data_IF_461727380578
#
_entry.id   IF_461727380578
#
_cell.length_a   1.000
_cell.length_b   1.000
_cell.length_c   1.000
_cell.angle_alpha   90.00
_cell.angle_beta   90.00
_cell.angle_gamma   90.00
#
_symmetry.space_group_name_H-M   'P 1'
#
loop_
_entity.id
_entity.type
_entity.pdbx_description
1 polymer ?
#
# COMPACT_ATOMS: atom_id res chain seq x y z
N UNK A 1 34.85 -5.66 -7.13
CA UNK A 1 34.20 -4.09 -6.82
C UNK A 1 33.14 -3.93 -6.00
N UNK A 2 32.83 -3.27 -4.81
CA UNK A 2 31.96 -3.07 -3.77
C UNK A 2 30.78 -2.31 -4.78
N UNK A 3 29.56 -3.52 -3.87
CA UNK A 3 28.43 -3.26 -5.12
C UNK A 3 27.95 -1.38 -4.64
N UNK A 4 27.02 -1.20 -5.65
CA UNK A 4 26.26 0.26 -5.47
C UNK A 4 25.08 0.12 -5.80
N UNK A 5 24.00 0.96 -5.11
CA UNK A 5 22.68 0.74 -5.10
C UNK A 5 21.86 2.30 -5.21
N UNK A 6 21.05 2.88 -6.10
CA UNK A 6 20.31 4.15 -6.27
C UNK A 6 19.43 4.07 -5.60
N UNK A 7 18.57 4.63 -4.25
CA UNK A 7 17.57 4.26 -3.87
C UNK A 7 17.02 6.16 -4.25
N UNK A 8 16.06 5.69 -5.03
CA UNK A 8 14.99 6.89 -5.11
C UNK A 8 14.09 6.68 -4.27
N UNK A 9 13.78 7.75 -3.67
CA UNK A 9 12.49 8.56 -2.43
C UNK A 9 13.50 8.32 -1.15
N UNK A 10 12.70 9.03 -0.39
CA UNK A 10 13.15 9.28 1.31
C UNK A 10 12.23 9.54 1.88
N UNK A 11 11.21 8.58 1.61
CA UNK A 11 9.71 8.18 2.65
C UNK A 11 10.00 7.24 3.52
N UNK A 12 9.13 7.11 4.26
CA UNK A 12 8.89 6.23 5.44
C UNK A 12 9.20 4.87 5.41
N UNK A 13 9.40 3.88 4.20
CA UNK A 13 9.75 2.66 3.60
C UNK A 13 11.27 2.53 3.38
N UNK A 14 11.54 3.68 3.02
CA UNK A 14 13.60 3.77 2.65
C UNK A 14 14.29 3.52 3.62
N UNK A 15 13.49 4.04 4.71
CA UNK A 15 14.84 4.15 6.26
C UNK A 15 14.97 2.57 6.07
N UNK A 16 14.58 1.53 6.71
CA UNK A 16 14.80 0.19 6.76
C UNK A 16 15.40 -0.74 5.57
N UNK A 17 15.28 -0.07 4.18
CA UNK A 17 16.14 -0.47 3.29
C UNK A 17 17.39 -0.38 2.88
N UNK A 18 17.38 1.05 3.27
CA UNK A 18 18.76 1.77 3.21
C UNK A 18 19.96 1.14 4.49
N UNK A 19 18.92 0.89 5.67
CA UNK A 19 19.74 0.55 6.81
C UNK A 19 20.18 -1.30 6.69
N UNK A 20 19.13 -2.27 5.91
CA UNK A 20 20.01 -3.23 5.32
C UNK A 20 20.77 -3.26 4.05
N UNK A 21 20.73 -2.72 3.77
CA UNK A 21 21.68 -2.66 2.23
C UNK A 21 23.00 -1.59 2.87
N UNK A 22 22.78 -0.88 3.72
CA UNK A 22 24.45 -0.30 4.47
C UNK A 22 24.86 -0.96 5.04
N UNK A 23 23.82 -1.78 6.24
CA UNK A 23 25.00 -2.96 7.07
C UNK A 23 25.21 -4.29 6.40
N UNK A 24 24.99 -4.91 5.14
CA UNK A 24 25.29 -5.43 4.07
C UNK A 24 26.69 -5.18 2.88
N UNK A 25 27.30 -3.61 3.60
CA UNK A 25 28.14 -3.19 3.34
C UNK A 25 28.10 -2.45 1.66
N UNK A 26 26.66 -2.70 1.33
CA UNK A 26 26.60 -2.24 0.07
C UNK A 26 26.73 -0.58 0.22
N UNK A 27 27.34 0.52 -1.42
CA UNK A 27 27.27 1.84 -1.13
C UNK A 27 25.87 2.35 -1.66
N UNK A 28 24.97 3.00 -0.78
CA UNK A 28 23.96 3.37 -0.85
C UNK A 28 23.71 4.39 -1.25
N UNK A 29 23.39 5.53 -2.59
CA UNK A 29 22.69 6.76 -2.86
C UNK A 29 21.65 7.21 -2.46
N UNK A 30 21.03 7.41 -1.73
CA UNK A 30 19.25 8.09 -1.52
C UNK A 30 19.44 9.34 -2.16
N UNK A 31 18.37 9.56 -2.77
CA UNK A 31 18.35 10.39 -3.80
C UNK A 31 16.47 11.10 -3.99
N UNK A 32 16.65 12.16 -3.60
CA UNK A 32 15.17 12.72 -3.83
C UNK A 32 14.92 14.47 -3.95
N UNK A 33 14.36 14.57 -4.56
CA UNK A 33 14.07 16.54 -4.69
C UNK A 33 14.75 17.24 -3.64
N UNK A 34 14.16 17.35 -2.45
CA UNK A 34 14.86 17.81 -1.31
C UNK A 34 16.02 17.51 -1.05
N UNK A 35 16.90 17.73 -0.83
CA UNK A 35 18.34 17.00 -0.47
C UNK A 35 18.58 17.28 0.62
N UNK A 36 18.11 17.91 1.79
CA UNK A 36 17.91 17.78 3.14
C UNK A 36 17.29 16.63 3.69
N UNK A 37 15.98 16.45 2.78
CA UNK A 37 16.07 14.58 3.39
C UNK A 37 15.83 13.50 2.82
N UNK A 38 17.14 13.47 1.82
CA UNK A 38 17.81 12.78 1.43
C UNK A 38 18.90 12.37 2.94
N UNK A 39 19.75 13.85 3.23
CA UNK A 39 21.03 13.93 4.02
C UNK A 39 20.51 13.41 5.41
N UNK A 40 19.01 13.59 6.20
CA UNK A 40 18.63 13.09 6.98
C UNK A 40 18.39 11.90 7.20
N UNK A 41 17.96 11.30 6.02
CA UNK A 41 18.33 9.30 5.61
C UNK A 41 19.56 9.08 5.39
N UNK A 42 20.23 9.45 5.30
CA UNK A 42 21.68 8.81 5.07
C UNK A 42 22.72 8.86 5.50
N UNK A 43 22.76 10.01 6.48
CA UNK A 43 23.25 10.48 7.44
C UNK A 43 23.63 10.03 8.71
N UNK A 44 22.35 8.77 9.20
CA UNK A 44 22.08 8.40 9.43
C UNK A 44 22.94 6.47 9.82
N UNK A 45 23.33 6.54 8.30
CA UNK A 45 23.81 4.82 8.33
C UNK A 45 25.04 5.34 7.05
N UNK A 46 26.09 4.31 7.70
CA UNK A 46 27.73 4.37 7.35
C UNK A 46 27.51 3.96 5.48
N UNK A 47 28.82 3.84 4.65
CA UNK A 47 28.46 3.59 2.96
C UNK A 47 27.29 4.09 2.43
N UNK A 48 26.89 5.33 3.05
CA UNK A 48 25.57 6.00 2.03
C UNK A 48 26.37 7.95 1.45
N UNK A 49 25.42 7.94 0.48
CA UNK A 49 25.61 9.53 0.36
C UNK A 49 23.90 9.95 -0.30
N UNK A 50 23.74 11.45 -0.05
CA UNK A 50 22.79 12.08 -0.36
C UNK A 50 22.95 12.79 -1.76
N UNK A 51 21.96 12.63 -2.51
CA UNK A 51 22.27 13.56 -3.99
C UNK A 51 20.24 14.48 -4.00
N UNK A 52 20.28 15.31 -4.43
CA UNK A 52 19.00 16.01 -5.21
C UNK A 52 19.19 15.22 -6.42
N UNK A 53 17.93 14.85 -6.88
CA UNK A 53 17.31 14.46 -8.27
C UNK A 53 15.58 14.62 -8.14
N UNK A 54 15.52 15.07 -9.31
CA UNK A 54 14.40 14.84 -10.15
C UNK A 54 14.16 13.94 -11.12
N UNK A 55 13.03 13.29 -11.11
CA UNK A 55 13.13 11.91 -11.91
C UNK A 55 12.38 12.54 -13.25
N UNK A 56 11.86 13.84 -13.51
CA UNK A 56 11.65 14.24 -14.47
C UNK A 56 12.41 14.77 -15.39
N UNK A 57 14.06 15.32 -14.59
CA UNK A 57 15.27 15.60 -15.03
C UNK A 57 15.82 14.00 -15.90
N UNK A 58 15.22 13.55 -17.03
CA UNK A 58 16.21 12.37 -17.99
C UNK A 58 16.90 12.50 -17.95
N UNK A 59 17.47 13.46 -18.48
CA UNK A 59 19.37 13.26 -18.28
C UNK A 59 19.85 12.65 -17.08
N UNK A 60 19.74 14.04 -15.93
CA UNK A 60 20.20 13.72 -14.28
C UNK A 60 19.58 12.62 -14.04
N UNK A 61 18.51 11.71 -14.28
CA UNK A 61 18.38 10.23 -13.65
C UNK A 61 18.94 9.54 -14.65
N UNK A 62 18.99 9.36 -15.80
CA UNK A 62 20.23 8.59 -16.58
C UNK A 62 21.43 8.42 -16.10
N UNK A 63 22.03 9.37 -15.54
CA UNK A 63 23.41 9.69 -15.27
C UNK A 63 23.65 9.00 -14.02
N UNK A 64 22.62 9.43 -12.91
CA UNK A 64 22.34 8.58 -11.53
C UNK A 64 22.23 7.09 -11.65
N UNK A 65 21.47 6.58 -12.61
CA UNK A 65 20.81 4.91 -13.18
C UNK A 65 22.52 4.84 -13.38
N UNK A 66 23.14 4.98 -14.57
CA UNK A 66 24.39 4.72 -14.93
C UNK A 66 25.27 4.24 -13.73
N UNK A 67 25.55 5.45 -12.63
CA UNK A 67 26.36 5.12 -12.21
C UNK A 67 26.35 4.17 -11.21
N UNK A 68 25.48 3.37 -11.12
CA UNK A 68 25.15 2.59 -10.10
C UNK A 68 25.11 1.02 -10.47
N UNK A 69 24.78 0.10 -9.43
CA UNK A 69 24.72 -1.80 -10.52
C UNK A 69 22.61 -1.90 -10.09
N UNK A 70 22.27 -1.19 -9.13
CA UNK A 70 21.16 -1.20 -8.93
C UNK A 70 20.09 -0.07 -8.56
N UNK A 71 18.96 -0.03 -8.96
CA UNK A 71 18.28 1.11 -8.86
C UNK A 71 16.88 0.65 -8.18
N UNK A 72 16.72 1.26 -7.00
CA UNK A 72 15.83 1.20 -6.15
C UNK A 72 14.27 2.61 -6.26
N UNK A 73 13.15 1.69 -6.60
CA UNK A 73 12.31 3.01 -6.98
C UNK A 73 11.17 3.00 -5.73
N UNK A 74 11.27 3.56 -4.94
CA UNK A 74 10.37 3.68 -3.59
C UNK A 74 9.64 4.98 -3.91
N UNK A 75 9.61 5.85 -5.19
CA UNK A 75 8.92 6.69 -5.17
C UNK A 75 7.09 6.60 -5.85
N UNK A 76 6.23 7.80 -6.33
CA UNK A 76 5.24 7.03 -6.86
C UNK A 76 5.06 6.49 -8.22
N UNK A 77 4.09 5.25 -8.50
CA UNK A 77 4.38 4.47 -9.35
C UNK A 77 4.17 4.51 -10.87
N UNK A 78 3.84 5.90 -11.20
CA UNK A 78 3.64 6.84 -11.77
C UNK A 78 4.98 6.80 -12.49
N UNK A 79 5.84 7.14 -11.97
CA UNK A 79 7.64 7.04 -12.89
C UNK A 79 8.26 5.88 -12.89
N UNK A 80 7.65 4.86 -12.40
CA UNK A 80 8.43 3.55 -12.39
C UNK A 80 8.86 3.35 -14.16
N UNK A 81 8.01 3.46 -14.99
CA UNK A 81 8.36 3.23 -16.56
C UNK A 81 9.72 4.20 -16.65
N UNK A 82 9.32 5.40 -16.54
CA UNK A 82 10.85 6.15 -17.09
C UNK A 82 11.83 5.60 -16.00
N UNK A 83 11.96 4.93 -14.76
CA UNK A 83 13.07 4.90 -14.35
C UNK A 83 13.95 3.53 -15.26
N UNK A 84 12.65 2.51 -15.28
CA UNK A 84 12.54 1.28 -16.04
C UNK A 84 13.86 1.90 -17.80
N UNK A 85 13.10 2.47 -18.47
CA UNK A 85 13.98 2.96 -19.48
C UNK A 85 15.38 3.26 -18.88
N UNK A 86 15.48 4.13 -18.24
CA UNK A 86 16.84 4.47 -17.73
C UNK A 86 18.08 3.40 -17.62
N UNK A 87 17.52 2.44 -16.76
CA UNK A 87 17.75 1.58 -16.29
C UNK A 87 18.43 0.41 -17.46
N UNK A 88 17.23 0.40 -18.13
CA UNK A 88 17.60 -0.24 -20.24
C UNK A 88 18.38 0.04 -20.37
N UNK A 89 18.78 1.63 -20.61
CA UNK A 89 19.23 2.31 -21.76
C UNK A 89 21.15 1.79 -21.00
N UNK A 90 21.05 2.01 -19.64
CA UNK A 90 22.37 1.80 -18.40
C UNK A 90 22.93 0.43 -18.57
N UNK A 91 21.80 -0.49 -18.71
CA UNK A 91 21.93 -2.11 -18.63
C UNK A 91 21.82 -2.11 -17.26
N UNK A 92 21.19 -1.99 -15.98
CA UNK A 92 21.35 -2.03 -15.07
C UNK A 92 20.21 -2.26 -14.46
N UNK A 93 20.43 -2.90 -13.01
CA UNK A 93 19.07 -3.84 -12.67
C UNK A 93 17.95 -2.89 -11.96
N UNK A 94 16.67 -2.83 -11.59
CA UNK A 94 15.49 -2.30 -10.50
C UNK A 94 15.21 -3.38 -10.13
N UNK A 95 14.75 -2.64 -9.04
CA UNK A 95 13.64 -3.38 -7.78
C UNK A 95 12.82 -1.93 -7.41
N UNK A 96 11.23 -2.56 -7.35
CA UNK A 96 10.00 -1.60 -7.01
C UNK A 96 9.51 -2.30 -5.97
N UNK A 97 8.25 -1.96 -5.10
CA UNK A 97 7.83 -2.28 -4.06
C UNK A 97 6.33 -2.12 -4.50
N UNK A 98 6.11 -1.60 -5.89
CA UNK A 98 4.73 -1.89 -6.81
C UNK A 98 4.14 -2.91 -7.81
N UNK A 99 2.94 -2.68 -7.75
CA UNK A 99 2.21 -3.93 -8.77
C UNK A 99 2.74 -3.46 -10.25
N UNK A 100 3.25 -4.31 -10.96
CA UNK A 100 3.42 -4.08 -11.89
C UNK A 100 2.49 -3.71 -13.33
N UNK A 101 2.49 -2.43 -13.62
CA UNK A 101 1.68 -1.85 -14.93
C UNK A 101 1.71 -2.13 -16.09
N UNK A 102 0.46 -2.15 -17.03
CA UNK A 102 1.33 -2.45 -18.40
C UNK A 102 1.92 -1.59 -18.89
N UNK A 103 2.31 -0.35 -18.98
CA UNK A 103 3.36 0.46 -19.20
C UNK A 103 4.76 -0.06 -18.78
N UNK A 104 4.86 -0.44 -17.51
CA UNK A 104 6.02 -1.34 -16.91
C UNK A 104 6.12 -2.69 -18.21
N UNK A 105 4.77 -3.46 -18.12
CA UNK A 105 5.24 -4.91 -19.01
C UNK A 105 5.44 -4.68 -20.41
N UNK A 106 4.97 -3.84 -20.83
CA UNK A 106 5.40 -3.13 -22.53
C UNK A 106 7.08 -3.17 -22.74
N UNK A 107 7.84 -2.71 -21.46
CA UNK A 107 9.40 -3.15 -21.65
C UNK A 107 10.04 -3.91 -21.37
N UNK A 108 9.08 -5.05 -21.35
CA UNK A 108 9.39 -6.58 -20.72
C UNK A 108 10.78 -7.06 -21.72
N UNK A 109 10.26 -6.90 -23.07
CA UNK A 109 11.18 -7.82 -24.28
C UNK A 109 12.67 -6.83 -24.26
N UNK A 110 12.32 -5.82 -23.93
CA UNK A 110 13.64 -4.44 -23.57
C UNK A 110 14.72 -4.67 -22.69
N UNK A 111 13.79 -5.07 -21.27
CA UNK A 111 14.61 -5.11 -20.39
C UNK A 111 15.63 -6.25 -20.59
N UNK A 112 14.60 -7.84 -20.93
CA UNK A 112 15.36 -8.95 -21.68
C UNK A 112 16.59 -9.00 -22.47
N UNK A 113 16.44 -8.13 -23.17
CA UNK A 113 17.50 -7.50 -24.47
C UNK A 113 18.97 -6.90 -23.96
N UNK A 114 18.01 -5.91 -23.30
CA UNK A 114 19.30 -5.44 -21.84
C UNK A 114 20.11 -6.16 -21.19
N UNK A 115 19.43 -7.18 -20.83
CA UNK A 115 19.90 -8.37 -19.83
C UNK A 115 19.49 -7.79 -18.58
N UNK A 116 19.09 -7.59 -18.29
CA UNK A 116 18.37 -6.31 -16.63
C UNK A 116 17.57 -7.31 -15.98
N UNK A 117 17.32 -7.48 -14.84
CA UNK A 117 16.67 -7.82 -13.58
C UNK A 117 15.63 -6.41 -13.43
N UNK A 118 14.13 -6.49 -13.59
CA UNK A 118 13.14 -6.02 -13.00
C UNK A 118 12.26 -6.42 -11.64
N UNK A 119 12.94 -6.21 -10.98
CA UNK A 119 11.96 -7.05 -9.32
C UNK A 119 11.21 -6.44 -9.08
N UNK A 120 9.85 -6.86 -8.90
CA UNK A 120 8.50 -5.46 -9.01
C UNK A 120 7.94 -6.41 -7.52
N UNK A 121 6.69 -5.62 -7.12
CA UNK A 121 5.83 -6.61 -6.15
C UNK A 121 6.10 -7.49 -5.35
N UNK A 122 7.60 -6.30 -4.50
CA UNK A 122 7.86 -7.23 -3.51
C UNK A 122 8.63 -6.35 -2.05
N UNK A 123 7.43 -5.47 -1.81
CA UNK A 123 7.32 -5.31 -0.63
C UNK A 123 6.13 -5.80 0.25
N UNK A 124 4.82 -5.44 1.17
CA UNK A 124 3.97 -6.28 2.02
C UNK A 124 2.61 -6.80 1.08
N UNK A 125 1.98 -5.89 0.47
CA UNK A 125 0.83 -5.88 -0.41
C UNK A 125 1.21 -4.80 -1.55
N UNK A 126 1.86 -5.09 -2.69
CA UNK A 126 2.08 -6.11 -3.07
C UNK A 126 3.78 -6.77 -2.29
N UNK A 127 3.86 -8.30 -2.34
CA UNK A 127 4.97 -8.12 -1.44
C UNK A 127 5.17 -10.21 -0.98
N UNK A 128 5.19 -9.99 0.27
CA UNK A 128 4.66 -10.93 1.12
C UNK A 128 3.77 -11.67 1.38
N UNK A 129 2.21 -10.82 0.78
CA UNK A 129 1.15 -11.44 0.55
C UNK A 129 1.15 -12.19 -0.82
N UNK A 130 2.23 -11.87 -1.77
CA UNK A 130 2.33 -13.14 -3.01
C UNK A 130 3.46 -14.28 -2.28
N UNK A 131 4.28 -14.03 -1.74
CA UNK A 131 5.50 -15.24 -0.81
C UNK A 131 4.38 -16.17 0.13
N UNK A 132 3.68 -16.13 0.32
CA UNK A 132 3.31 -16.93 1.32
C UNK A 132 1.82 -17.59 0.47
N UNK A 133 1.37 -16.52 -0.56
CA UNK A 133 -0.12 -16.94 -0.97
C UNK A 133 0.36 -18.61 -2.16
N UNK A 134 1.49 -17.85 -3.11
CA UNK A 134 2.10 -19.01 -3.76
C UNK A 134 2.63 -19.80 -3.50
N UNK A 135 3.45 -19.85 -2.28
CA UNK A 135 3.80 -21.10 -1.50
C UNK A 135 2.96 -22.46 -1.22
N UNK A 136 1.90 -21.59 -0.36
CA UNK A 136 1.02 -22.58 -0.15
C UNK A 136 -0.24 -23.15 -1.37
N UNK A 137 -0.24 -22.52 -2.04
CA UNK A 137 -0.63 -22.51 -3.67
C UNK A 137 -0.20 -24.34 -4.25
N UNK A 138 1.54 -23.99 -4.55
CA UNK A 138 1.93 -24.72 -4.74
C UNK A 138 2.26 -25.98 -4.04
N UNK A 139 2.15 -26.25 -2.81
CA UNK A 139 2.26 -27.12 -2.26
C UNK A 139 1.28 -28.01 -2.11
N UNK A 140 0.13 -27.13 -2.04
CA UNK A 140 -1.24 -27.45 -2.45
C UNK A 140 -1.51 -28.50 -3.79
N UNK A 141 -1.24 -28.33 -4.74
CA UNK A 141 -1.26 -28.43 -5.82
C UNK A 141 -0.16 -29.40 -6.20
N UNK A 142 1.17 -29.47 -5.61
CA UNK A 142 1.95 -31.00 -5.72
C UNK A 142 1.12 -32.30 -4.88
N UNK A 143 0.66 -31.83 -3.96
CA UNK A 143 -0.21 -33.10 -2.86
C UNK A 143 -0.82 -33.61 -3.55
N UNK A 144 -1.57 -32.75 -4.62
CA UNK A 144 -2.58 -33.72 -6.06
C UNK A 144 -4.01 -33.03 -5.16
N UNK A 145 -3.95 -31.56 -4.20
CA UNK A 145 -4.95 -30.85 -3.94
C UNK A 145 -5.68 -29.94 -5.07
N UNK A 146 -6.64 -29.16 -4.62
CA UNK A 146 -7.09 -28.23 -5.37
C UNK A 146 -7.62 -26.68 -4.16
N UNK A 147 -7.63 -25.52 -4.69
CA UNK A 147 -7.63 -24.13 -4.16
C UNK A 147 -9.56 -23.85 -4.75
N UNK A 148 -10.02 -24.23 -3.52
CA UNK A 148 -11.32 -24.25 -3.56
C UNK A 148 -11.77 -22.80 -3.48
N UNK A 149 -11.18 -21.80 -2.86
CA UNK A 149 -11.42 -20.40 -2.33
C UNK A 149 -10.16 -19.88 -2.25
N UNK A 150 -9.34 -18.46 -2.36
CA UNK A 150 -8.52 -17.43 -1.80
C UNK A 150 -9.33 -16.67 -1.53
N UNK A 151 -8.92 -16.05 -0.36
CA UNK A 151 -8.99 -14.58 0.08
C UNK A 151 -7.68 -14.04 0.70
N UNK A 152 -7.61 -13.03 0.36
CA UNK A 152 -6.17 -12.32 0.87
C UNK A 152 -6.47 -10.96 1.55
N UNK A 153 -6.47 -10.33 2.88
CA UNK A 153 -6.83 -9.05 2.85
C UNK A 153 -5.81 -8.72 4.15
N UNK A 154 -5.50 -7.47 3.51
CA UNK A 154 -4.13 -6.63 4.23
C UNK A 154 -4.59 -5.39 4.96
N UNK A 155 -4.25 -5.22 6.09
CA UNK A 155 -4.43 -3.55 6.70
C UNK A 155 -3.26 -3.11 7.28
N UNK A 156 -2.50 -2.28 7.08
CA UNK A 156 -1.73 -1.08 7.45
C UNK A 156 -2.55 -0.37 8.28
N UNK A 157 -2.23 -0.55 9.62
CA UNK A 157 -3.55 0.52 10.53
C UNK A 157 -2.90 0.31 11.73
N UNK A 158 -3.32 1.58 12.50
CA UNK A 158 -2.84 2.05 14.07
C UNK A 158 -2.83 0.81 15.07
N UNK A 159 -2.21 0.77 16.04
CA UNK A 159 -2.59 -0.36 16.69
C UNK A 159 -3.81 0.05 17.89
N UNK A 160 -4.19 -1.07 17.99
CA UNK A 160 -6.02 -1.31 18.53
C UNK A 160 -5.44 0.14 19.68
N UNK A 161 -4.74 0.19 20.56
CA UNK A 161 -4.81 1.46 21.73
C UNK A 161 -4.49 2.44 21.44
N UNK A 162 -4.22 3.18 20.20
CA UNK A 162 -4.10 4.25 19.38
C UNK A 162 -4.90 4.30 18.56
N UNK A 163 -6.33 3.93 18.22
CA UNK A 163 -7.21 3.70 17.43
C UNK A 163 -8.43 4.71 17.69
N UNK A 164 -7.90 5.87 18.18
CA UNK A 164 -8.76 6.60 19.34
C UNK A 164 -9.47 7.94 18.37
N UNK A 165 -9.54 7.54 16.95
CA UNK A 165 -9.61 9.03 16.26
C UNK A 165 -10.87 8.55 15.53
N UNK A 166 -11.54 9.47 14.42
CA UNK A 166 -12.68 9.34 13.95
C UNK A 166 -13.06 7.72 12.95
N UNK A 167 -11.59 7.71 12.77
CA UNK A 167 -11.47 6.80 11.61
C UNK A 167 -10.89 5.75 11.72
N UNK A 168 -10.52 5.29 12.71
CA UNK A 168 -9.73 4.67 13.40
C UNK A 168 -8.32 4.58 12.75
N UNK A 169 -7.86 5.57 11.96
CA UNK A 169 -6.59 5.21 11.17
C UNK A 169 -6.17 6.22 11.82
N UNK A 170 -4.04 6.08 10.99
CA UNK A 170 -3.28 6.60 11.17
C UNK A 170 -2.14 6.79 9.88
N UNK A 171 -1.70 7.52 9.44
CA UNK A 171 -0.60 7.67 8.09
C UNK A 171 0.49 6.68 8.29
N UNK A 172 0.07 5.36 8.26
CA UNK A 172 1.41 4.74 8.50
C UNK A 172 2.81 4.70 6.86
N UNK A 173 2.17 5.61 5.56
CA UNK A 173 2.18 5.51 4.26
C UNK A 173 1.78 6.53 3.76
N UNK A 174 1.82 6.79 2.25
CA UNK A 174 1.46 7.85 1.56
C UNK A 174 -0.11 8.12 1.70
N UNK A 175 -0.97 9.45 2.61
CA UNK A 175 -1.76 10.04 2.47
C UNK A 175 -3.21 9.83 1.54
N UNK A 176 -2.36 11.25 0.41
CA UNK A 176 -3.00 11.07 -1.13
C UNK A 176 -3.33 9.48 -1.24
N UNK A 177 -2.23 8.23 -1.08
CA UNK A 177 -2.37 7.14 -1.58
C UNK A 177 -3.53 6.66 -0.78
N UNK A 178 -3.41 6.43 0.24
CA UNK A 178 -5.04 5.88 1.04
C UNK A 178 -5.89 6.76 0.33
N UNK A 179 -6.24 8.00 0.31
CA UNK A 179 -7.48 8.32 -0.29
C UNK A 179 -7.89 8.11 -1.98
N UNK A 180 -6.61 7.60 -2.46
CA UNK A 180 -6.96 7.48 -4.57
C UNK A 180 -7.16 6.09 -3.99
N UNK A 181 -6.75 5.14 -3.14
CA UNK A 181 -7.25 3.59 -3.01
C UNK A 181 -8.66 3.39 -2.82
N UNK A 182 -9.26 4.54 -2.13
CA UNK A 182 -10.66 4.19 -1.79
C UNK A 182 -11.47 4.87 -3.23
N UNK A 183 -10.85 5.37 -4.40
CA UNK A 183 -11.80 5.60 -5.19
C UNK A 183 -11.55 4.61 -6.50
N UNK A 184 -10.86 3.30 -6.13
CA UNK A 184 -10.49 2.45 -7.13
C UNK A 184 -11.62 1.40 -7.78
N UNK A 185 -12.00 0.97 -8.59
CA UNK A 185 -12.99 0.01 -8.68
C UNK A 185 -12.23 -1.23 -8.01
N UNK A 186 -13.45 -2.41 -7.85
CA UNK A 186 -13.00 -3.39 -7.52
C UNK A 186 -13.56 -4.23 -8.29
N UNK A 187 -12.91 -5.80 -8.45
CA UNK A 187 -13.41 -6.64 -9.70
C UNK A 187 -12.69 -7.87 -9.00
N UNK A 188 -13.42 -8.56 -8.86
CA UNK A 188 -13.63 -10.37 -8.12
C UNK A 188 -14.12 -11.36 -8.66
N UNK A 189 -13.84 -12.51 -8.00
CA UNK A 189 -14.70 -13.75 -8.15
C UNK A 189 -15.26 -14.08 -6.78
N UNK A 190 -16.30 -14.31 -6.99
CA UNK A 190 -17.17 -15.05 -5.67
C UNK A 190 -18.46 -15.94 -6.07
N UNK A 191 -18.28 -17.60 -5.67
CA UNK A 191 -19.19 -18.06 -5.65
C UNK A 191 -19.15 -18.21 -7.10
N UNK A 192 -18.21 -18.11 -8.32
CA UNK A 192 -17.94 -18.86 -9.67
C UNK A 192 -18.43 -17.79 -10.31
N UNK A 193 -18.45 -16.04 -9.86
CA UNK A 193 -19.11 -15.42 -10.78
C UNK A 193 -17.97 -14.03 -10.51
N UNK A 194 -18.16 -12.93 -11.67
CA UNK A 194 -17.21 -12.00 -11.59
C UNK A 194 -18.41 -11.08 -10.83
N UNK A 195 -17.73 -10.17 -9.58
CA UNK A 195 -18.23 -9.20 -9.13
C UNK A 195 -17.52 -8.26 -9.27
N UNK A 196 -18.04 -6.81 -9.72
CA UNK A 196 -17.46 -5.89 -10.15
C UNK A 196 -18.03 -4.40 -9.03
N UNK A 197 -17.41 -3.50 -8.96
CA UNK A 197 -17.56 -2.50 -8.13
C UNK A 197 -17.32 -1.40 -8.39
N UNK A 198 -18.24 -0.89 -8.48
CA UNK A 198 -17.57 1.23 -8.59
C UNK A 198 -16.64 1.67 -7.24
N UNK A 199 -15.86 2.64 -7.90
CA UNK A 199 -15.05 3.29 -6.59
C UNK A 199 -16.28 4.06 -5.99
N UNK A 200 -17.21 4.49 -6.31
CA UNK A 200 -18.60 4.89 -5.74
C UNK A 200 -19.40 4.20 -4.75
N UNK A 201 -19.26 2.88 -4.55
CA UNK A 201 -20.05 2.00 -4.21
C UNK A 201 -19.25 0.96 -2.86
N UNK A 202 -17.49 1.04 -3.64
CA UNK A 202 -16.80 0.69 -2.81
C UNK A 202 -16.66 0.22 -1.45
N UNK A 203 -17.09 1.51 -0.50
CA UNK A 203 -17.33 1.58 0.98
C UNK A 203 -18.58 0.88 1.04
N UNK A 204 -19.51 0.75 0.65
CA UNK A 204 -20.50 0.02 0.70
C UNK A 204 -20.65 -1.65 0.54
N UNK A 205 -19.71 -1.96 -0.40
CA UNK A 205 -19.57 -3.71 0.29
C UNK A 205 -18.80 -4.20 1.91
N UNK A 206 -17.90 -3.15 2.07
CA UNK A 206 -17.41 -3.58 3.39
C UNK A 206 -18.12 -4.00 4.21
N UNK A 207 -17.92 -5.37 4.82
CA UNK A 207 -18.67 -6.21 5.51
C UNK A 207 -17.32 -6.51 7.06
N UNK A 208 -17.96 -6.89 7.84
CA UNK A 208 -17.38 -7.89 9.11
C UNK A 208 -16.60 -8.82 8.64
N UNK A 209 -14.83 -8.69 9.09
CA UNK A 209 -14.46 -10.10 8.80
C UNK A 209 -13.78 -10.41 9.94
N UNK A 210 -13.94 -11.77 10.09
CA UNK A 210 -13.48 -12.57 11.18
C UNK A 210 -12.48 -12.89 10.26
N UNK A 211 -10.76 -12.84 11.40
CA UNK A 211 -9.76 -13.15 11.37
C UNK A 211 -9.47 -14.29 12.00
N UNK A 212 -10.42 -14.62 13.07
CA UNK A 212 -10.32 -15.94 14.04
C UNK A 212 -9.53 -15.23 15.04
N UNK A 213 -9.10 -14.06 15.82
CA UNK A 213 -8.59 -13.21 16.27
C UNK A 213 -9.12 -11.77 17.11
N UNK A 214 -10.12 -12.54 18.17
CA UNK A 214 -11.29 -11.96 18.85
C UNK A 214 -10.94 -10.61 19.34
N UNK A 215 -9.87 -9.87 19.41
CA UNK A 215 -9.14 -8.77 19.98
C UNK A 215 -9.23 -7.97 18.39
N UNK A 216 -10.33 -8.05 17.62
CA UNK A 216 -10.10 -7.03 16.20
C UNK A 216 -10.86 -7.05 15.56
N UNK A 217 -11.84 -5.98 15.47
CA UNK A 217 -13.11 -5.07 14.98
C UNK A 217 -12.82 -4.78 13.57
N UNK A 218 -12.63 -6.02 12.84
CA UNK A 218 -12.11 -5.22 11.12
C UNK A 218 -13.49 -5.45 10.54
N UNK A 219 -13.24 -4.80 9.64
CA UNK A 219 -13.89 -5.22 7.86
C UNK A 219 -13.37 -4.65 7.11
N UNK A 220 -13.95 -5.71 6.16
CA UNK A 220 -12.40 -5.73 4.54
C UNK A 220 -14.05 -5.42 3.41
N UNK A 221 -13.29 -4.94 2.63
CA UNK A 221 -13.60 -4.98 0.78
C UNK A 221 -12.86 -5.01 -0.02
N UNK A 222 -12.66 -5.77 -0.96
CA UNK A 222 -12.03 -5.70 -2.46
C UNK A 222 -11.20 -4.62 -2.76
N UNK A 223 -10.39 -4.95 -3.17
CA UNK A 223 -9.06 -3.69 -3.84
C UNK A 223 -8.70 -4.37 -5.08
N UNK A 224 -8.62 -3.37 -5.69
CA UNK A 224 -8.82 -3.26 -7.50
C UNK A 224 -8.78 -4.41 -8.41
N UNK A 225 -8.77 -5.57 -9.11
CA UNK A 225 -8.44 -6.51 -9.93
C UNK A 225 -7.91 -7.67 -9.36
N UNK A 226 -8.78 -8.47 -8.47
CA UNK A 226 -8.41 -9.70 -7.88
C UNK A 226 -8.37 -10.54 -9.20
N UNK A 227 -9.04 -10.92 -10.02
CA UNK A 227 -9.86 -11.60 -11.36
C UNK A 227 -8.42 -12.25 -11.92
N UNK A 228 -7.75 -11.58 -12.19
CA UNK A 228 -6.33 -12.10 -12.88
C UNK A 228 -5.77 -12.61 -12.11
N UNK A 229 -5.81 -12.70 -10.73
CA UNK A 229 -5.07 -13.65 -10.14
C UNK A 229 -5.61 -15.25 -9.78
N UNK A 230 -6.85 -15.82 -10.60
CA UNK A 230 -7.17 -17.35 -11.15
C UNK A 230 -6.22 -17.58 -11.80
N UNK A 231 -5.57 -16.92 -12.84
CA UNK A 231 -4.43 -17.34 -14.14
C UNK A 231 -2.97 -16.84 -13.15
N UNK A 232 -2.74 -15.67 -12.62
CA UNK A 232 -1.81 -15.14 -11.81
C UNK A 232 -1.07 -16.48 -10.83
N UNK A 233 -1.60 -17.25 -10.51
CA UNK A 233 -1.58 -18.14 -8.84
C UNK A 233 -2.14 -19.26 -9.55
N UNK A 234 -2.02 -19.61 -10.64
CA UNK A 234 -2.50 -20.62 -11.49
C UNK A 234 -3.77 -21.77 -10.62
N UNK A 235 -4.78 -20.94 -10.34
CA UNK A 235 -5.98 -21.47 -9.79
C UNK A 235 -7.33 -21.25 -10.35
N UNK A 236 -6.96 -21.93 -11.68
CA UNK A 236 -8.36 -21.42 -12.17
C UNK A 236 -9.55 -22.39 -11.68
N UNK A 237 -8.94 -23.72 -11.02
CA UNK A 237 -10.27 -24.21 -9.85
C UNK A 237 -11.04 -23.88 -8.93
N UNK A 238 -10.75 -22.51 -8.52
CA UNK A 238 -10.99 -21.77 -7.61
C UNK A 238 -12.59 -20.67 -7.93
N UNK A 239 -13.33 -20.85 -7.34
CA UNK A 239 -14.76 -20.38 -7.04
C UNK A 239 -15.29 -19.09 -6.70
N UNK A 240 -13.69 -18.70 -5.68
CA UNK A 240 -13.79 -17.75 -5.20
C UNK A 240 -12.54 -16.89 -5.51
N UNK A 241 -11.68 -15.71 -5.62
CA UNK A 241 -10.49 -15.46 -5.80
C UNK A 241 -10.38 -14.03 -5.53
N UNK A 242 -10.36 -13.22 -3.82
CA UNK A 242 -10.45 -11.82 -3.76
C UNK A 242 -9.21 -11.51 -2.81
N UNK A 243 -8.32 -10.33 -3.66
CA UNK A 243 -7.60 -9.52 -2.43
C UNK A 243 -8.21 -8.66 -2.19
N UNK A 244 -7.80 -8.12 -1.11
CA UNK A 244 -8.90 -6.75 -0.48
C UNK A 244 -7.87 -6.10 0.80
N UNK A 245 -8.88 -4.80 1.47
CA UNK A 245 -8.36 -4.42 2.40
C UNK A 245 -9.16 -3.93 3.58
N UNK A 246 -8.12 -4.64 4.86
CA UNK A 246 -8.62 -4.01 6.14
C UNK A 246 -8.84 -3.37 6.55
N UNK A 247 -9.66 -2.30 7.43
CA UNK A 247 -10.10 -1.43 7.82
C UNK A 247 -10.72 -1.53 9.38
N UNK A 248 -10.90 -0.83 10.46
CA UNK A 248 -11.44 -0.87 11.40
C UNK A 248 -13.03 -0.60 11.31
N UNK A 249 -13.87 -0.89 12.18
CA UNK A 249 -15.15 -1.11 11.89
C UNK A 249 -15.65 0.58 12.01
N UNK A 250 -16.44 0.99 11.32
CA UNK A 250 -16.57 2.80 11.57
C UNK A 250 -15.70 3.79 10.24
N UNK A 251 -15.23 2.94 9.59
CA UNK A 251 -14.11 3.58 8.57
C UNK A 251 -14.56 3.83 7.35
N UNK A 252 -15.27 2.65 6.97
CA UNK A 252 -15.92 2.84 5.36
C UNK A 252 -17.36 3.84 5.09
N UNK A 253 -18.37 4.02 6.80
CA UNK A 253 -19.39 4.68 6.15
C UNK A 253 -18.89 6.19 6.72
N UNK A 254 -17.85 6.22 7.13
CA UNK A 254 -17.18 8.18 7.14
C UNK A 254 -16.29 8.72 5.58
N UNK A 255 -15.75 7.19 4.88
CA UNK A 255 -15.30 7.59 3.90
C UNK A 255 -16.72 7.82 3.01
N UNK A 256 -17.39 7.05 3.07
CA UNK A 256 -18.45 7.23 2.11
C UNK A 256 -19.22 8.50 2.21
N UNK A 257 -19.42 8.82 3.31
CA UNK A 257 -19.83 10.49 3.38
C UNK A 257 -18.93 11.47 2.92
N UNK A 258 -17.85 11.40 3.07
CA UNK A 258 -17.25 12.21 2.18
C UNK A 258 -16.93 12.04 0.63
N UNK A 259 -16.89 10.84 0.32
CA UNK A 259 -17.28 10.71 -1.33
C UNK A 259 -18.02 11.11 -1.85
N UNK A 260 -19.92 10.72 -1.10
CA UNK A 260 -21.16 11.53 -1.39
C UNK A 260 -21.30 13.17 -1.20
N UNK A 261 -20.38 13.74 -0.73
CA UNK A 261 -20.23 15.37 -0.24
C UNK A 261 -19.15 16.29 -1.08
N UNK A 262 -18.50 14.95 -1.71
CA UNK A 262 -17.44 15.26 -3.36
C UNK A 262 -16.22 15.47 -2.96
N UNK A 263 -15.70 15.01 -1.24
CA UNK A 263 -14.06 15.71 -1.08
C UNK A 263 -13.22 14.67 -1.64
N UNK A 264 -13.72 13.52 -2.35
CA UNK A 264 -12.51 12.64 -3.06
C UNK A 264 -12.69 13.06 -4.84
N UNK A 265 -12.86 13.97 -4.90
CA UNK A 265 -12.77 15.09 -6.06
C UNK A 265 -11.52 15.57 -6.62
N UNK A 266 -10.53 15.15 -7.45
CA UNK A 266 -9.12 15.75 -7.56
C UNK A 266 -9.05 16.15 -8.60
N UNK A 267 -10.51 16.94 -9.39
CA UNK A 267 -10.27 17.82 -10.41
C UNK A 267 -10.34 19.33 -9.86
N UNK A 268 -9.32 20.44 -10.38
CA UNK A 268 -9.18 21.02 -10.28
C UNK A 268 -10.20 22.37 -9.71
N UNK A 269 -10.31 23.44 -8.78
CA UNK A 269 -11.60 24.11 -8.33
C UNK A 269 -10.76 25.34 -8.12
N UNK A 270 -10.77 26.30 -8.36
CA UNK A 270 -10.20 27.66 -8.37
C UNK A 270 -10.17 28.11 -6.81
N UNK A 271 -11.40 28.21 -5.91
CA UNK A 271 -12.17 28.51 -4.94
C UNK A 271 -10.77 27.79 -3.84
N UNK A 272 -10.41 26.66 -4.27
CA UNK A 272 -9.43 25.83 -3.63
C UNK A 272 -7.49 26.47 -3.65
N UNK A 273 -7.61 27.38 -4.32
CA UNK A 273 -6.19 28.01 -4.16
C UNK A 273 -5.85 28.92 -3.61
N UNK A 274 -6.78 29.14 -2.45
CA UNK A 274 -6.53 30.36 -1.70
C UNK A 274 -7.07 29.68 -0.22
N UNK A 275 -6.23 30.74 0.72
CA UNK A 275 -6.63 30.05 2.33
C UNK A 275 -7.96 30.51 2.81
N UNK A 276 -8.99 30.01 2.51
CA UNK A 276 -10.26 30.39 2.68
C UNK A 276 -10.68 29.74 3.90
N UNK A 277 -11.25 29.61 4.51
CA UNK A 277 -12.42 29.37 5.86
C UNK A 277 -12.70 27.78 5.07
N UNK A 278 -12.70 26.67 6.57
CA UNK A 278 -13.09 25.12 6.17
C UNK A 278 -14.55 25.54 6.01
N UNK A 279 -14.96 26.04 6.65
CA UNK A 279 -16.72 26.01 6.31
C UNK A 279 -17.07 26.61 5.23
N UNK A 280 -16.50 27.84 4.51
CA UNK A 280 -16.72 28.16 3.20
C UNK A 280 -16.00 27.07 1.89
N UNK A 281 -14.99 26.41 2.16
CA UNK A 281 -14.98 25.25 1.35
C UNK A 281 -16.13 23.85 1.54
N UNK A 282 -16.24 23.64 2.53
CA UNK A 282 -17.11 22.83 3.22
C UNK A 282 -18.40 23.28 1.62
N UNK A 283 -18.81 24.51 2.39
CA UNK A 283 -19.99 25.00 1.76
C UNK A 283 -20.53 24.59 0.04
N UNK A 284 -18.68 25.23 -0.29
CA UNK A 284 -18.88 24.77 -2.17
C UNK A 284 -18.81 23.71 -2.77
N UNK A 285 -17.63 23.04 -1.64
CA UNK A 285 -17.70 21.20 -2.42
C UNK A 285 -19.05 20.53 -2.05
N UNK A 286 -19.44 20.69 -0.64
CA UNK A 286 -21.15 20.07 -0.57
C UNK A 286 -22.43 20.80 -1.37
N UNK A 287 -21.83 21.61 -1.97
CA UNK A 287 -23.07 22.97 -2.34
C UNK A 287 -23.93 23.29 -1.66
N UNK A 288 -24.20 23.88 -0.33
CA UNK A 288 -24.68 24.10 0.90
C UNK A 288 -24.77 25.60 0.39
N UNK A 289 -26.19 25.87 0.91
CA UNK A 289 -26.60 27.34 0.87
C UNK A 289 -26.33 28.30 1.28
N UNK A 290 -25.07 27.99 2.70
CA UNK A 290 -24.07 28.73 3.27
C UNK A 290 -23.10 28.57 3.91
N UNK A 291 -22.13 28.75 4.57
CA UNK A 291 -21.74 28.14 6.08
C UNK A 291 -21.95 28.10 7.28
N UNK A 292 -23.18 28.54 7.32
CA UNK A 292 -23.96 27.87 8.88
C UNK A 292 -23.74 26.36 8.74
N UNK A 293 -23.40 26.24 9.83
CA UNK A 293 -23.40 24.77 10.30
C UNK A 293 -24.94 24.21 10.01
N UNK A 294 -26.40 24.81 9.99
CA UNK A 294 -27.30 24.24 9.53
C UNK A 294 -27.49 23.84 8.15
N UNK A 295 -26.99 24.84 7.15
CA UNK A 295 -26.92 24.60 6.05
C UNK A 295 -25.99 23.30 5.32
N UNK A 296 -24.80 23.34 6.10
CA UNK A 296 -23.55 22.31 5.58
C UNK A 296 -24.28 21.11 6.31
N UNK A 297 -25.18 20.72 7.01
CA UNK A 297 -25.64 19.47 7.79
C UNK A 297 -26.65 19.34 6.87
N UNK A 298 -27.30 20.07 6.42
CA UNK A 298 -28.65 19.79 5.23
C UNK A 298 -27.91 19.34 4.37
N UNK A 299 -27.03 19.85 3.52
CA UNK A 299 -26.57 19.64 1.90
C UNK A 299 -26.01 18.15 2.68
N UNK A 300 -25.26 18.41 3.23
CA UNK A 300 -24.67 16.65 3.61
C UNK A 300 -25.50 15.62 3.88
N UNK A 301 -27.00 15.99 4.46
CA UNK A 301 -27.67 15.28 4.96
C UNK A 301 -28.61 14.89 3.57
N UNK A 302 -28.33 15.89 2.57
CA UNK A 302 -29.22 15.65 1.08
C UNK A 302 -28.08 14.33 0.25
N UNK A 303 -27.50 14.24 0.34
CA UNK A 303 -26.40 13.46 -0.24
C UNK A 303 -26.21 12.14 0.31
N UNK A 304 -25.36 12.15 1.34
CA UNK A 304 -25.14 11.14 2.09
C UNK A 304 -26.01 9.63 2.45
N UNK A 305 -25.81 8.70 1.82
CA UNK A 305 -26.17 7.30 1.54
C UNK A 305 -26.18 6.67 3.11
N UNK A 306 -25.00 6.84 3.77
CA UNK A 306 -24.73 6.38 5.34
C UNK A 306 -25.55 6.80 6.48
N UNK A 307 -26.49 7.97 6.23
CA UNK A 307 -27.61 8.04 7.35
C UNK A 307 -28.62 7.72 7.38
N UNK A 308 -28.60 6.34 7.88
CA UNK A 308 -29.53 4.94 8.05
C UNK A 308 -30.29 5.26 9.10
N UNK A 309 -29.97 6.08 10.06
CA UNK A 309 -30.50 6.17 11.00
C UNK A 309 -29.94 7.32 11.90
N UNK A 310 -31.03 7.85 12.93
CA UNK A 310 -30.87 9.39 13.32
C UNK A 310 -29.31 9.17 14.10
N UNK A 311 -28.79 8.21 14.98
CA UNK A 311 -27.90 7.84 15.93
C UNK A 311 -26.11 8.42 14.90
N UNK A 312 -26.47 7.23 13.58
CA UNK A 312 -25.41 6.82 12.78
C UNK A 312 -24.82 8.53 12.41
N UNK A 313 -26.11 9.12 11.29
CA UNK A 313 -25.83 10.65 11.54
C UNK A 313 -25.44 11.74 12.41
N UNK A 314 -25.73 11.29 13.31
CA UNK A 314 -25.53 12.19 14.44
C UNK A 314 -23.81 12.08 15.00
N UNK A 315 -23.44 10.86 15.28
CA UNK A 315 -21.65 10.20 15.05
C UNK A 315 -21.34 11.14 13.48
N UNK A 316 -21.52 10.50 12.60
CA UNK A 316 -21.06 11.19 11.59
C UNK A 316 -20.54 12.45 11.48
N UNK A 317 -21.68 13.20 11.48
CA UNK A 317 -21.64 14.66 11.92
C UNK A 317 -20.56 14.92 12.81
N UNK A 318 -20.09 14.89 13.71
CA UNK A 318 -19.62 14.60 14.92
C UNK A 318 -18.06 14.45 14.76
N UNK A 319 -18.10 13.62 13.97
CA UNK A 319 -16.90 12.95 13.50
C UNK A 319 -16.29 14.02 12.10
N UNK A 320 -17.20 14.41 11.09
CA UNK A 320 -16.38 15.49 10.73
C UNK A 320 -16.51 16.50 10.97
N UNK A 321 -17.18 17.11 12.27
CA UNK A 321 -16.64 18.43 12.64
C UNK A 321 -15.45 18.27 13.43
N UNK A 322 -15.30 16.74 14.04
CA UNK A 322 -13.70 16.78 14.91
C UNK A 322 -12.65 17.34 13.38
N UNK A 323 -12.68 16.57 12.32
CA UNK A 323 -11.99 16.89 11.37
C UNK A 323 -11.69 18.67 10.97
N UNK A 324 -12.50 19.30 11.57
CA UNK A 324 -12.27 21.10 11.74
C UNK A 324 -13.18 21.42 10.32
N UNK A 325 -13.58 20.69 9.25
CA UNK A 325 -14.44 21.04 7.90
C UNK A 325 -15.52 22.14 8.29
N UNK A 326 -15.90 22.18 9.53
CA UNK A 326 -16.96 23.06 9.80
C UNK A 326 -16.21 24.37 10.56
N UNK A 327 -15.23 24.59 10.65
CA UNK A 327 -14.74 25.10 11.58
C UNK A 327 -14.27 26.50 10.72
N UNK A 328 -13.56 27.84 11.34
CA UNK A 328 -13.74 28.79 10.55
C UNK A 328 -11.68 28.69 10.27
N UNK A 329 -11.28 27.68 10.51
CA UNK A 329 -9.76 27.75 10.53
C UNK A 329 -9.76 27.39 9.02
N UNK A 330 -8.48 27.97 8.40
CA UNK A 330 -8.01 27.99 6.84
C UNK A 330 -7.55 26.84 6.48
N UNK A 331 -8.17 26.82 5.15
CA UNK A 331 -7.40 25.15 4.33
C UNK A 331 -5.73 25.60 4.16
N UNK A 332 -5.25 24.23 4.20
CA UNK A 332 -4.08 24.27 3.30
C UNK A 332 -4.52 23.99 1.93
N UNK A 333 -4.27 25.33 1.13
CA UNK A 333 -4.17 25.27 -0.37
C UNK A 333 -4.33 24.16 -1.35
N UNK A 334 -4.47 23.53 -1.91
CA UNK A 334 -4.07 22.15 -2.47
C UNK A 334 -4.74 22.39 -4.05
N UNK A 335 -5.73 23.13 -4.05
CA UNK A 335 -6.31 23.29 -5.82
C UNK A 335 -7.39 22.26 -5.82
N UNK A 336 -7.28 21.26 -5.35
CA UNK A 336 -8.57 20.11 -5.50
C UNK A 336 -9.24 19.63 -3.74
N UNK A 337 -10.35 19.32 -3.83
CA UNK A 337 -11.10 19.06 -2.75
C UNK A 337 -10.10 17.96 -2.00
N UNK A 338 -9.54 16.88 -2.84
CA UNK A 338 -9.17 15.58 -2.26
C UNK A 338 -7.87 16.02 -1.31
N UNK A 339 -6.65 16.66 -2.13
CA UNK A 339 -6.17 17.35 -1.93
C UNK A 339 -6.23 17.96 -0.99
N UNK A 340 -7.12 18.99 -0.88
CA UNK A 340 -7.16 20.20 0.09
C UNK A 340 -7.89 19.34 1.65
N UNK A 341 -8.61 18.21 1.89
CA UNK A 341 -8.39 17.48 2.88
C UNK A 341 -7.74 16.33 3.29
N UNK A 342 -6.43 16.18 2.07
CA UNK A 342 -5.42 14.97 2.52
C UNK A 342 -4.36 16.08 3.33
N UNK A 343 -4.34 17.37 3.34
CA UNK A 343 -3.55 18.12 4.06
C UNK A 343 -4.06 18.53 5.51
N UNK A 344 -5.03 18.23 6.10
CA UNK A 344 -5.94 18.84 7.05
C UNK A 344 -5.40 16.98 7.98
N UNK A 345 -5.93 16.24 6.94
CA UNK A 345 -6.12 14.61 7.62
C UNK A 345 -4.70 14.11 8.07
N UNK A 346 -3.18 14.98 7.50
CA UNK A 346 -1.84 14.69 7.47
C UNK A 346 -1.58 15.48 8.60
N UNK A 347 -1.98 16.62 9.13
CA UNK A 347 -1.95 17.88 10.16
C UNK A 347 -2.30 16.64 11.80
N UNK A 348 -3.52 16.14 11.19
CA UNK A 348 -4.52 15.32 12.69
C UNK A 348 -4.47 14.18 12.60
N UNK A 349 -4.12 12.99 11.80
CA UNK A 349 -3.48 11.45 11.77
C UNK A 349 -2.42 10.71 11.15
N UNK A 350 -1.17 11.76 12.27
CA UNK A 350 0.02 11.11 12.34
C UNK A 350 -0.04 10.31 13.40
N UNK A 351 0.78 9.67 13.63
CA UNK A 351 1.29 8.95 15.11
C UNK A 351 2.15 9.82 15.67
N UNK A 352 1.55 9.86 17.21
CA UNK A 352 2.17 10.60 18.09
C UNK A 352 2.97 9.81 18.66
N UNK A 353 3.93 10.62 19.73
CA UNK A 353 4.98 10.16 20.31
C UNK A 353 4.55 8.84 21.29
N UNK A 354 5.08 7.77 21.82
CA UNK A 354 4.92 6.92 22.06
C UNK A 354 3.63 5.69 21.05
N UNK A 355 3.29 6.20 19.87
CA UNK A 355 2.35 5.40 19.54
C UNK A 355 2.86 4.07 18.33
N UNK A 356 2.29 3.49 17.96
CA UNK A 356 2.84 2.54 17.07
C UNK A 356 1.65 2.37 15.84
N UNK A 357 2.12 1.71 14.52
CA UNK A 357 1.55 1.50 14.07
C UNK A 357 1.64 -0.22 13.94
N UNK A 358 0.38 -1.07 12.95
CA UNK A 358 0.25 -2.28 12.95
C UNK A 358 -0.12 -2.68 11.79
N UNK A 359 0.47 -4.03 10.88
CA UNK A 359 0.01 -4.32 9.85
C UNK A 359 -0.66 -5.86 10.11
N UNK A 360 -1.79 -5.93 9.63
CA UNK A 360 -2.40 -7.36 9.73
C UNK A 360 -2.42 -7.96 8.25
N UNK A 361 -1.93 -9.07 7.61
CA UNK A 361 -2.00 -9.60 6.98
C UNK A 361 -2.96 -11.13 6.71
N UNK A 362 -3.68 -11.35 5.85
CA UNK A 362 -3.98 -12.90 6.12
C UNK A 362 -4.83 -13.57 4.87
N UNK A 363 -4.30 -13.94 4.61
CA UNK A 363 -5.02 -15.39 3.87
C UNK A 363 -5.56 -16.49 4.00
N UNK A 364 -7.02 -16.97 3.19
CA UNK A 364 -7.74 -17.91 4.06
C UNK A 364 -7.77 -18.52 2.33
N UNK A 365 -7.92 -19.74 2.43
CA UNK A 365 -7.71 -20.76 1.73
C UNK A 365 -8.83 -21.95 1.58
N UNK A 366 -9.22 -21.84 1.28
CA UNK A 366 -10.56 -23.45 1.46
C UNK A 366 -10.04 -24.50 0.54
N UNK A 367 -9.06 -25.61 0.94
CA UNK A 367 -8.63 -26.53 0.18
C UNK A 367 -9.58 -27.57 0.09
N UNK A 368 -9.78 -28.49 -1.19
CA UNK A 368 -10.10 -30.01 -1.39
C UNK A 368 -9.09 -30.41 -1.22
N UNK A 369 -8.53 -31.98 -0.45
CA UNK A 369 -7.55 -33.04 -0.65
C UNK A 369 -7.35 -33.34 -1.65
N UNK A 370 -6.56 -34.33 -2.12
CA UNK A 370 -6.50 -35.88 -2.91
C UNK A 370 -7.57 -36.47 -2.83
N UNK A 371 -7.67 -36.52 -1.74
CA UNK A 371 -8.50 -37.64 -0.76
C UNK A 371 -10.09 -37.17 -1.14
N UNK A 372 -10.46 -35.99 -1.12
CA UNK A 372 -11.73 -35.19 -1.34
C UNK A 372 -12.00 -34.73 0.08
N UNK A 373 -11.15 -34.66 0.77
CA UNK A 373 -11.72 -33.99 2.55
C UNK A 373 -11.37 -32.79 2.15
N UNK A 374 -11.87 -31.55 3.09
CA UNK A 374 -11.54 -30.41 2.31
C UNK A 374 -11.53 -29.86 4.24
N UNK A 375 -10.21 -28.50 3.72
CA UNK A 375 -9.61 -27.72 4.79
C UNK A 375 -9.81 -26.67 4.81
N UNK A 376 -9.74 -25.90 5.76
CA UNK A 376 -9.72 -24.29 5.30
C UNK A 376 -8.26 -24.11 6.45
N UNK A 377 -7.63 -23.17 6.02
CA UNK A 377 -6.20 -22.91 5.76
C UNK A 377 -5.80 -21.04 6.27
N UNK A 378 -6.27 -21.05 7.12
CA UNK A 378 -5.32 -19.36 7.39
C UNK A 378 -3.82 -19.71 7.36
N UNK A 379 -3.37 -18.38 6.54
CA UNK A 379 -2.03 -17.93 7.06
C UNK A 379 -1.56 -16.40 6.94
N UNK A 380 -1.18 -16.21 8.39
CA UNK A 380 -1.36 -15.12 9.14
C UNK A 380 0.07 -14.26 9.69
N UNK A 381 0.12 -12.97 8.94
CA UNK A 381 0.96 -12.23 9.63
C UNK A 381 0.37 -11.05 9.98
N UNK A 382 0.83 -11.05 11.54
CA UNK A 382 0.33 -9.84 12.81
C UNK A 382 1.59 -9.28 13.57
N UNK A 383 2.00 -7.69 12.65
CA UNK A 383 3.22 -7.41 13.05
C UNK A 383 2.66 -5.98 13.94
N UNK A 384 3.11 -5.47 14.85
CA UNK A 384 3.62 -4.24 15.56
C UNK A 384 4.68 -3.44 15.42
N UNK A 385 4.53 -2.44 14.90
CA UNK A 385 5.65 -1.32 14.95
C UNK A 385 6.27 -0.56 16.07
N UNK A 386 7.54 -0.47 16.08
CA UNK A 386 7.97 0.28 17.34
C UNK A 386 7.16 1.55 17.80
N UNK A 387 6.97 1.67 18.56
CA UNK A 387 6.65 3.21 19.18
C UNK A 387 7.46 4.27 18.63
N UNK A 388 6.74 5.53 18.18
CA UNK A 388 7.39 6.77 17.80
C UNK A 388 8.05 6.98 18.97
N UNK A 389 9.01 7.45 18.65
CA UNK A 389 10.77 8.18 19.46
C UNK A 389 11.17 6.77 19.95
N UNK A 390 11.46 5.75 19.57
CA UNK A 390 12.18 4.91 20.58
C UNK A 390 13.39 4.23 19.17
N UNK A 391 13.34 5.00 17.89
CA UNK A 391 14.48 4.53 17.18
C UNK A 391 13.85 3.50 16.29
N UNK A 392 13.09 2.82 16.45
CA UNK A 392 12.96 1.49 15.59
C UNK A 392 11.90 1.97 14.30
N UNK A 393 11.66 0.73 13.69
CA UNK A 393 10.69 0.71 12.25
C UNK A 393 8.98 0.77 12.88
N UNK A 394 8.26 1.12 12.14
CA UNK A 394 7.30 1.01 12.19
C UNK A 394 6.66 -0.23 11.40
N UNK A 395 5.81 -0.80 11.77
CA UNK A 395 5.55 -2.07 10.69
C UNK A 395 5.31 -2.35 9.52
N UNK A 396 4.32 -1.15 8.91
CA UNK A 396 4.78 -0.90 7.52
C UNK A 396 6.30 -0.62 6.75
N UNK A 397 7.07 0.56 7.59
CA UNK A 397 8.36 0.58 7.02
C UNK A 397 9.18 -1.04 6.96
N UNK A 398 8.78 -1.88 7.79
CA UNK A 398 9.83 -2.98 8.37
C UNK A 398 9.74 -3.57 7.22
N UNK A 399 8.08 -4.20 6.66
CA UNK A 399 7.27 -5.05 6.44
C UNK A 399 7.52 -4.57 4.79
N UNK A 400 7.97 -3.65 4.30
CA UNK A 400 7.70 -3.21 2.90
C UNK A 400 9.14 -2.69 2.18
N UNK A 401 10.02 -2.24 3.61
CA UNK A 401 11.79 -1.78 2.98
C UNK A 401 12.37 -3.01 3.54
N UNK A 402 12.24 -3.83 3.86
CA UNK A 402 12.95 -5.32 4.12
C UNK A 402 13.21 -6.21 3.13
N UNK A 403 11.62 -6.21 2.50
CA UNK A 403 11.77 -7.21 1.40
C UNK A 403 11.88 -6.52 0.37
N UNK A 404 11.99 -5.54 -0.02
CA UNK A 404 12.92 -4.59 -1.06
C UNK A 404 14.53 -4.75 -1.33
N UNK A 405 15.30 -4.40 -0.16
CA UNK A 405 16.47 -4.74 0.27
C UNK A 405 17.24 -6.11 0.13
N UNK A 406 16.59 -7.38 0.54
CA UNK A 406 16.63 -8.52 0.41
C UNK A 406 16.35 -8.97 -0.79
N UNK A 407 15.06 -8.39 -1.78
CA UNK A 407 15.61 -8.53 -3.19
C UNK A 407 16.53 -8.00 -3.69
N UNK A 408 16.85 -6.44 -3.25
CA UNK A 408 18.31 -5.83 -3.88
C UNK A 408 19.39 -7.24 -3.46
N UNK A 409 19.54 -7.55 -2.93
CA UNK A 409 21.02 -8.25 -2.20
C UNK A 409 20.90 -9.59 -3.15
N UNK A 410 19.74 -10.07 -3.29
CA UNK A 410 19.18 -11.34 -4.08
C UNK A 410 19.63 -11.03 -5.73
N UNK A 411 19.30 -9.95 -6.32
CA UNK A 411 19.20 -9.77 -7.57
C UNK A 411 21.25 -9.35 -7.77
N UNK A 412 21.55 -8.85 -6.94
CA UNK A 412 22.91 -8.21 -6.86
C UNK A 412 23.84 -9.60 -7.03
N UNK A 413 23.43 -10.44 -6.39
CA UNK A 413 24.75 -11.31 -5.66
C UNK A 413 24.13 -12.95 -7.01
N UNK A 414 22.77 -12.86 -7.98
CA UNK A 414 22.85 -13.64 -8.66
C UNK A 414 22.12 -15.00 -8.30
N UNK A 415 21.30 -14.67 -6.95
CA UNK A 415 20.01 -15.53 -6.30
C UNK A 415 18.75 -15.31 -7.33
N UNK A 416 18.44 -14.05 -8.02
CA UNK A 416 17.81 -13.73 -8.65
C UNK A 416 18.09 -12.97 -9.99
N UNK A 417 18.78 -14.28 -10.69
CA UNK A 417 18.82 -13.99 -11.97
C UNK A 417 18.21 -14.11 -13.26
N UNK A 418 16.61 -14.04 -13.29
CA UNK A 418 15.89 -14.24 -14.01
C UNK A 418 15.83 -12.50 -15.22
N UNK A 419 15.47 -12.24 -15.99
CA UNK A 419 15.77 -10.96 -16.99
C UNK A 419 14.08 -10.92 -17.53
N UNK A 420 14.23 -9.44 -16.80
CA UNK A 420 12.67 -9.14 -17.55
C UNK A 420 11.78 -8.34 -16.47
N UNK A 421 10.56 -7.53 -16.59
CA UNK A 421 9.76 -7.39 -15.71
C UNK A 421 9.62 -8.61 -14.60
N UNK A 422 9.87 -9.02 -14.01
CA UNK A 422 9.51 -10.02 -12.80
C UNK A 422 8.29 -9.20 -11.80
N UNK A 423 7.77 -10.44 -11.20
CA UNK A 423 6.94 -10.25 -9.47
C UNK A 423 7.56 -11.52 -9.01
N UNK A 424 7.18 -12.22 -7.53
CA UNK A 424 7.10 -12.88 -6.88
C UNK A 424 6.15 -14.48 -7.10
N UNK A 425 6.02 -14.87 -8.22
CA UNK A 425 5.42 -15.54 -9.07
C UNK A 425 5.15 -17.05 -9.24
N UNK A 426 6.41 -17.21 -8.40
CA UNK A 426 7.34 -19.04 -8.38
C UNK A 426 7.87 -19.45 -7.01
N UNK A 427 8.09 -20.39 -7.02
CA UNK A 427 8.81 -20.76 -6.06
C UNK A 427 10.21 -20.41 -5.89
N UNK A 428 10.82 -20.76 -7.13
CA UNK A 428 12.02 -20.61 -7.45
C UNK A 428 12.51 -19.08 -7.21
N UNK A 429 11.40 -18.19 -7.24
CA UNK A 429 12.17 -16.45 -6.68
C UNK A 429 11.35 -16.61 -5.38
N UNK A 430 10.73 -17.21 -5.24
CA UNK A 430 9.75 -17.12 -3.78
C UNK A 430 10.91 -17.17 -2.29
N UNK A 431 11.21 -18.45 -2.43
CA UNK A 431 11.78 -19.39 -1.51
C UNK A 431 13.03 -18.89 -1.36
N UNK A 432 14.01 -18.19 -1.68
CA UNK A 432 15.43 -17.86 -1.14
C UNK A 432 14.74 -16.46 -0.63
N UNK A 433 13.47 -15.79 -0.87
CA UNK A 433 13.25 -14.32 -0.39
C UNK A 433 12.91 -14.50 1.16
N UNK A 434 11.64 -15.59 0.91
CA UNK A 434 10.65 -16.29 2.17
C UNK A 434 11.93 -16.71 3.68
N UNK A 435 12.57 -17.42 2.59
CA UNK A 435 14.30 -18.21 3.58
C UNK A 435 14.61 -16.86 4.49
N UNK A 436 15.02 -15.91 3.45
CA UNK A 436 16.09 -15.06 4.50
C UNK A 436 15.23 -13.81 5.37
N UNK A 437 13.87 -13.60 5.10
CA UNK A 437 12.56 -12.90 5.28
C UNK A 437 12.82 -13.41 7.41
N UNK A 438 12.39 -14.75 6.97
CA UNK A 438 12.27 -15.51 8.27
C UNK A 438 13.60 -15.86 9.34
N UNK A 439 14.86 -16.29 8.71
CA UNK A 439 15.37 -16.54 9.56
C UNK A 439 16.78 -15.34 9.88
N UNK A 440 16.70 -14.19 9.19
CA UNK A 440 17.57 -13.24 9.35
C UNK A 440 16.45 -12.23 10.12
N UNK A 441 15.06 -12.09 9.72
CA UNK A 441 14.30 -10.55 10.29
C UNK A 441 12.87 -11.52 11.24
N UNK A 442 12.69 -12.76 11.23
CA UNK A 442 11.56 -13.32 11.81
C UNK A 442 10.36 -12.49 11.36
N UNK A 443 10.35 -12.75 9.67
CA UNK A 443 9.46 -11.88 8.66
C UNK A 443 8.36 -13.23 7.92
N UNK A 444 7.41 -13.70 8.60
CA UNK A 444 6.94 -14.47 8.25
C UNK A 444 4.96 -14.93 8.59
N UNK A 445 4.24 -15.20 7.50
CA UNK A 445 2.98 -15.59 7.45
C UNK A 445 3.04 -17.05 8.43
N UNK A 446 2.52 -17.53 9.62
CA UNK A 446 1.98 -18.73 10.16
C UNK A 446 0.48 -19.51 9.83
N UNK A 447 0.82 -20.16 9.52
CA UNK A 447 -0.29 -21.31 9.03
C UNK A 447 -1.08 -21.93 9.73
N UNK A 448 -2.28 -22.49 9.83
CA UNK A 448 -3.33 -23.00 10.53
C UNK A 448 -4.51 -23.39 10.25
N UNK A 449 -4.53 -24.68 10.14
CA UNK A 449 -5.77 -25.56 9.73
C UNK A 449 -6.76 -25.14 10.66
N UNK A 450 -8.13 -24.86 10.54
CA UNK A 450 -9.27 -24.02 11.38
C UNK A 450 -10.66 -24.83 11.43
N UNK A 451 -10.63 -26.20 10.58
CA UNK A 451 -11.67 -26.92 11.02
C UNK A 451 -11.40 -27.91 12.04
#
# INVERSE_FOLDING_TARGET
>A
MSQSVLILGSGFVATPAVEVLSKAGIQVTVACRTLATAQALAGSYANTKAVSLDVNDTAALEAAVAAHDLTVSLIPYTFHAVVIKAAIKAKKHVVTTSYVSPAMMELDGEAKAAGITVMNEIGLDPGIDHLYAVDLIDRVHKAGGKILSFKSFCGGLTAPENSDNPLGYKFSWSSRGVLLALKNNAKYVEDGKIVEVSGLDLMDTAKPYHTGFTGFNFVAYGNRDSSGYLERYHIPEAQTCVRGTLRFAGFPPFIKTLVDIGFLDDQPKDFLKEAIPWNEALAKVSGAKSSSEADLVAAISAKATTFKTTEIKNQLIKDLKWLGIFSNTKITPRGNPLDTLCATLEDKMTFQEGERDMVFLQHMFVVENKDGSKNTISSTLCEYGAPIGSGGPSAMAKLVGIPGAVAVQQVLNGTISERGILAPMNTKLNTPIMKELDEKYGIKCTEKILD
#
